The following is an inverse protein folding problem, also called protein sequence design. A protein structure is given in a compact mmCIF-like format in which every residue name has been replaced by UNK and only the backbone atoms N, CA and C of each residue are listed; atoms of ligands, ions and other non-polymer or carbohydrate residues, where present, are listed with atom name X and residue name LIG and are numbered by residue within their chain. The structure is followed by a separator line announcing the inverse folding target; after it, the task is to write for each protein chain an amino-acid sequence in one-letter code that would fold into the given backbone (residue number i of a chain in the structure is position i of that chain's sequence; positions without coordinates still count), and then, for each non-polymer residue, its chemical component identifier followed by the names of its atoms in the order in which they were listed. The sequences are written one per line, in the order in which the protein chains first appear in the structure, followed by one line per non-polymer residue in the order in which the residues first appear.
data_IF_686539645654
#
_entry.id   IF_686539645654
#
_cell.length_a   1.000
_cell.length_b   1.000
_cell.length_c   1.000
_cell.angle_alpha   90.00
_cell.angle_beta   90.00
_cell.angle_gamma   90.00
#
_symmetry.space_group_name_H-M   'P 1'
#
loop_
_entity.id
_entity.type
_entity.pdbx_description
1 polymer ?
#
# COMPACT_ATOMS: atom_id res chain seq x y z
N UNK A 1 -28.12 22.34 -3.02
CA UNK A 1 -28.12 20.73 -2.78
C UNK A 1 -26.79 20.18 -3.91
N UNK A 2 -25.52 19.45 -2.65
CA UNK A 2 -24.74 19.12 -3.28
C UNK A 2 -25.25 17.50 -3.59
N UNK A 3 -25.20 17.33 -4.82
CA UNK A 3 -24.80 15.61 -5.15
C UNK A 3 -24.19 14.68 -3.82
N UNK A 4 -24.93 13.50 -3.98
CA UNK A 4 -24.73 12.69 -2.95
C UNK A 4 -22.98 12.49 -2.80
N UNK A 5 -22.77 12.98 -1.45
CA UNK A 5 -20.90 12.52 -1.28
C UNK A 5 -20.81 11.36 -1.46
N UNK A 6 -21.69 10.68 -0.74
CA UNK A 6 -21.61 8.86 -0.50
C UNK A 6 -21.11 8.25 -1.66
N UNK A 7 -21.59 8.50 -2.83
CA UNK A 7 -21.28 7.06 -3.95
C UNK A 7 -19.95 7.58 -4.16
N UNK A 8 -19.90 8.68 -4.36
CA UNK A 8 -17.55 9.81 -4.85
C UNK A 8 -17.00 8.87 -3.56
N UNK A 9 -17.12 8.91 -2.36
CA UNK A 9 -16.58 8.62 -1.60
C UNK A 9 -16.01 7.02 -1.86
N UNK A 10 -17.35 6.15 -1.84
CA UNK A 10 -17.21 4.40 -2.29
C UNK A 10 -16.23 4.49 -3.33
N UNK A 11 -16.75 4.93 -4.17
CA UNK A 11 -15.85 4.85 -5.11
C UNK A 11 -14.06 5.50 -5.28
N UNK A 12 -13.83 6.41 -4.50
CA UNK A 12 -12.47 6.58 -4.20
C UNK A 12 -11.63 6.15 -3.42
N UNK A 13 -12.71 4.82 -2.35
CA UNK A 13 -12.33 4.34 -1.65
C UNK A 13 -11.73 2.94 -2.12
N UNK A 14 -12.76 2.29 -2.99
CA UNK A 14 -12.65 1.45 -4.22
C UNK A 14 -11.23 1.39 -4.81
N UNK A 15 -11.17 2.58 -5.62
CA UNK A 15 -10.22 2.70 -6.80
C UNK A 15 -8.87 2.75 -5.68
N UNK A 16 -8.44 3.27 -4.34
CA UNK A 16 -7.27 3.23 -3.69
C UNK A 16 -7.28 1.94 -3.08
N UNK A 17 -7.90 0.80 -2.89
CA UNK A 17 -7.77 -0.45 -2.85
C UNK A 17 -7.11 -1.73 -4.25
N UNK A 18 -7.85 -0.96 -5.20
CA UNK A 18 -7.30 -1.65 -6.82
C UNK A 18 -6.31 -0.78 -6.97
N UNK A 19 -5.45 0.46 -6.72
CA UNK A 19 -4.09 1.03 -6.72
C UNK A 19 -3.30 -0.10 -6.16
N UNK A 20 -3.56 -0.56 -4.84
CA UNK A 20 -2.76 -1.11 -3.97
C UNK A 20 -2.86 -2.86 -4.55
N UNK A 21 -3.76 -3.37 -5.21
CA UNK A 21 -3.87 -4.73 -5.26
C UNK A 21 -2.77 -4.46 -6.76
N UNK A 22 -2.83 -3.46 -7.25
CA UNK A 22 -2.06 -3.12 -8.83
C UNK A 22 -0.39 -3.24 -8.04
N UNK A 23 0.17 -2.23 -7.26
CA UNK A 23 1.52 -2.05 -6.81
C UNK A 23 1.61 -3.77 -6.22
N UNK A 24 0.96 -4.64 -5.70
CA UNK A 24 1.07 -5.87 -5.30
C UNK A 24 1.42 -6.95 -6.52
N UNK A 25 0.59 -6.69 -7.51
CA UNK A 25 1.26 -7.28 -8.55
C UNK A 25 2.14 -7.21 -9.64
N UNK A 26 2.61 -5.62 -9.60
CA UNK A 26 3.67 -5.48 -9.94
C UNK A 26 5.07 -5.87 -9.45
N UNK A 27 5.16 -5.92 -7.85
CA UNK A 27 5.61 -5.90 -7.13
C UNK A 27 6.19 -8.00 -7.54
N UNK A 28 5.23 -8.24 -7.55
CA UNK A 28 4.80 -10.13 -7.25
C UNK A 28 5.35 -10.49 -8.44
N UNK A 29 5.34 -9.87 -10.05
CA UNK A 29 5.97 -9.61 -11.12
C UNK A 29 7.59 -9.94 -11.55
N UNK A 30 7.85 -8.35 -11.04
CA UNK A 30 9.40 -8.16 -10.46
C UNK A 30 10.10 -9.43 -9.90
N UNK A 31 9.63 -9.46 -8.27
CA UNK A 31 9.85 -10.96 -7.82
C UNK A 31 10.21 -12.15 -8.59
N UNK A 32 8.98 -12.75 -9.02
CA UNK A 32 9.60 -13.60 -10.40
C UNK A 32 10.44 -13.77 -11.78
N UNK A 33 10.80 -12.16 -12.08
CA UNK A 33 11.99 -12.04 -13.08
C UNK A 33 12.88 -12.56 -12.27
N UNK A 34 13.04 -11.87 -10.96
CA UNK A 34 14.24 -11.83 -10.08
C UNK A 34 15.00 -13.45 -9.74
N UNK A 35 13.57 -14.57 -9.30
CA UNK A 35 13.69 -15.55 -9.10
C UNK A 35 14.38 -16.47 -9.93
N UNK A 36 14.33 -15.97 -11.13
CA UNK A 36 14.71 -17.08 -12.76
C UNK A 36 16.05 -16.21 -13.14
N UNK A 37 17.47 -17.27 -12.76
CA UNK A 37 18.47 -16.76 -13.13
C UNK A 37 18.39 -16.38 -14.72
N UNK A 38 18.19 -16.19 -15.70
CA UNK A 38 17.85 -16.21 -16.99
C UNK A 38 16.87 -14.40 -16.84
N UNK A 39 16.32 -13.82 -16.06
CA UNK A 39 15.81 -12.51 -16.17
C UNK A 39 15.34 -12.39 -17.53
N UNK A 40 14.19 -13.69 -17.60
CA UNK A 40 13.41 -13.49 -18.68
C UNK A 40 12.13 -12.70 -18.07
N UNK A 41 11.91 -11.75 -19.29
CA UNK A 41 11.05 -10.60 -18.43
C UNK A 41 9.70 -11.46 -19.53
N UNK A 42 9.38 -12.61 -19.65
CA UNK A 42 8.05 -12.95 -20.10
C UNK A 42 7.47 -14.42 -19.47
N UNK A 43 7.99 -14.16 -17.95
CA UNK A 43 7.40 -15.02 -16.88
C UNK A 43 6.00 -14.79 -17.09
N UNK A 44 5.16 -14.07 -17.21
CA UNK A 44 3.79 -13.64 -17.12
C UNK A 44 3.14 -14.19 -18.15
N UNK A 45 2.38 -14.37 -18.62
CA UNK A 45 1.05 -14.49 -19.91
C UNK A 45 0.69 -13.35 -20.44
N UNK A 46 0.38 -12.80 -21.63
CA UNK A 46 -0.44 -11.74 -21.68
C UNK A 46 -2.09 -12.02 -21.45
N UNK A 47 -2.21 -13.77 -21.54
CA UNK A 47 -3.79 -13.87 -20.55
C UNK A 47 -3.62 -13.76 -18.98
N UNK A 48 -2.74 -14.05 -18.44
CA UNK A 48 -2.06 -13.93 -16.38
C UNK A 48 -2.48 -12.78 -16.92
N UNK A 49 -2.08 -12.05 -17.01
CA UNK A 49 -2.08 -10.46 -17.07
C UNK A 49 -3.52 -9.15 -17.37
N UNK A 50 -4.02 -10.10 -18.35
CA UNK A 50 -5.31 -9.83 -18.49
C UNK A 50 -6.80 -10.07 -17.39
N UNK A 51 -6.33 -11.32 -16.86
CA UNK A 51 -6.80 -12.07 -15.62
C UNK A 51 -6.85 -11.00 -14.30
N UNK A 52 -5.00 -10.64 -13.98
CA UNK A 52 -4.77 -9.91 -13.43
C UNK A 52 -5.73 -8.97 -12.95
N UNK A 53 -5.64 -7.73 -14.24
CA UNK A 53 -6.27 -6.29 -14.35
C UNK A 53 -8.32 -6.42 -14.10
N UNK A 54 -8.51 -7.82 -14.24
CA UNK A 54 -9.85 -7.81 -14.31
C UNK A 54 -9.75 -7.87 -12.74
N UNK A 55 -9.03 -8.66 -12.29
CA UNK A 55 -9.56 -9.02 -10.50
C UNK A 55 -8.85 -7.41 -9.92
N UNK A 56 -8.17 -6.78 -10.78
CA UNK A 56 -7.65 -5.53 -9.60
C UNK A 56 -8.68 -4.42 -9.56
N UNK A 57 -9.70 -4.62 -10.47
CA UNK A 57 -11.05 -4.02 -10.84
C UNK A 57 -12.13 -4.43 -9.69
N UNK A 58 -11.74 -5.62 -10.17
CA UNK A 58 -13.55 -6.52 -9.81
C UNK A 58 -13.55 -6.69 -8.50
N UNK A 59 -12.39 -6.75 -7.52
CA UNK A 59 -12.10 -7.21 -6.38
C UNK A 59 -12.95 -6.04 -5.59
N UNK A 60 -11.91 -5.03 -5.60
CA UNK A 60 -11.86 -4.01 -4.94
C UNK A 60 -13.44 -3.52 -5.09
N UNK A 61 -13.89 -3.30 -6.52
CA UNK A 61 -15.85 -2.68 -6.43
C UNK A 61 -16.36 -3.65 -5.66
N UNK A 62 -16.43 -5.33 -5.74
CA UNK A 62 -17.14 -5.94 -4.95
C UNK A 62 -17.04 -5.90 -3.32
N UNK A 63 -16.08 -5.67 -2.86
CA UNK A 63 -15.66 -5.81 -1.44
C UNK A 63 -16.59 -4.11 -1.00
N UNK A 64 -15.78 -3.13 -1.87
CA UNK A 64 -16.39 -1.71 -1.64
C UNK A 64 -17.99 -1.50 -1.77
N UNK A 65 -18.61 -2.51 -2.79
CA UNK A 65 -20.05 -2.21 -3.06
C UNK A 65 -20.72 -3.33 -1.94
N UNK A 66 -20.26 -4.28 -1.39
CA UNK A 66 -20.75 -5.24 -0.84
C UNK A 66 -20.82 -4.43 0.64
N UNK A 67 -20.19 -3.88 1.42
CA UNK A 67 -20.10 -3.30 2.11
C UNK A 67 -20.54 -2.08 2.23
N UNK A 68 -20.83 -1.01 1.04
CA UNK A 68 -22.27 -0.40 1.31
C UNK A 68 -23.39 -0.78 0.70
N UNK A 69 -23.91 -2.01 0.40
CA UNK A 69 -24.87 -2.57 0.05
C UNK A 69 -25.87 -3.30 2.00
N UNK A 70 -24.35 -3.61 2.55
CA UNK A 70 -25.18 -3.86 3.72
C UNK A 70 -25.17 -2.91 5.05
N UNK A 71 -25.56 -1.70 4.53
CA UNK A 71 -26.37 -0.65 5.15
C UNK A 71 -25.86 0.13 5.98
N UNK A 72 -24.67 1.24 5.76
CA UNK A 72 -24.29 2.42 6.65
C UNK A 72 -25.49 2.73 7.08
N UNK A 73 -25.64 3.06 8.48
CA UNK A 73 -26.38 4.08 8.90
C UNK A 73 -26.09 5.11 9.27
N UNK A 74 -26.25 6.37 8.22
CA UNK A 74 -25.57 7.53 8.91
C UNK A 74 -26.27 7.96 9.62
N UNK A 75 -25.86 8.19 10.95
CA UNK A 75 -26.52 8.88 12.21
C UNK A 75 -26.11 10.01 11.81
N UNK A 76 -27.15 10.92 11.68
CA UNK A 76 -26.77 12.63 12.01
C UNK A 76 -26.15 12.78 12.93
N UNK A 77 -25.13 13.17 13.27
CA UNK A 77 -24.73 14.16 15.03
C UNK A 77 -25.24 15.16 14.86
N UNK A 78 -26.05 15.70 15.63
CA UNK A 78 -25.92 16.91 16.59
C UNK A 78 -24.87 17.77 16.73
N UNK A 79 -24.75 18.45 16.63
CA UNK A 79 -23.71 19.93 16.17
C UNK A 79 -22.55 19.67 15.33
N UNK A 80 -22.79 18.93 14.33
CA UNK A 80 -22.09 19.80 12.98
C UNK A 80 -20.86 18.91 12.80
N UNK A 81 -20.40 17.99 13.59
CA UNK A 81 -19.08 16.84 14.09
C UNK A 81 -19.82 15.78 12.87
N UNK A 82 -19.58 15.66 11.34
CA UNK A 82 -19.77 13.82 10.95
C UNK A 82 -19.51 12.94 12.18
N UNK A 83 -19.75 12.16 12.93
CA UNK A 83 -19.30 10.57 13.66
C UNK A 83 -20.25 9.66 13.11
N UNK A 84 -19.16 8.57 12.76
CA UNK A 84 -19.48 7.58 11.85
C UNK A 84 -19.45 6.36 12.82
N UNK A 85 -20.21 5.99 13.81
CA UNK A 85 -20.18 5.16 14.76
C UNK A 85 -21.04 4.13 13.79
N UNK A 86 -19.89 3.12 13.17
CA UNK A 86 -20.56 1.52 12.89
C UNK A 86 -20.82 0.80 14.46
N UNK A 87 -21.69 0.38 14.50
CA UNK A 87 -22.42 -0.07 15.55
C UNK A 87 -21.92 -1.60 16.07
N UNK A 88 -20.88 -1.81 15.68
CA UNK A 88 -20.13 -3.69 15.28
C UNK A 88 -18.74 -3.20 15.44
N UNK A 89 -18.12 -1.82 15.68
CA UNK A 89 -16.95 -1.57 15.05
C UNK A 89 -16.18 -1.20 16.32
N UNK A 90 -16.36 -0.27 17.18
CA UNK A 90 -16.17 0.71 18.38
C UNK A 90 -14.92 0.35 19.27
N UNK A 91 -14.79 -1.24 19.29
CA UNK A 91 -13.14 -1.38 19.96
C UNK A 91 -11.92 -2.19 18.99
N UNK A 92 -12.53 -2.61 17.98
CA UNK A 92 -11.87 -3.27 16.84
C UNK A 92 -11.50 -2.35 15.63
N UNK A 93 -12.12 -1.57 15.28
CA UNK A 93 -11.76 -0.82 14.24
C UNK A 93 -10.78 0.74 14.41
N UNK A 94 -10.76 0.78 15.95
CA UNK A 94 -10.13 2.03 16.40
C UNK A 94 -8.50 1.21 16.87
N UNK A 95 -8.42 0.04 16.83
CA UNK A 95 -6.81 -0.24 17.38
C UNK A 95 -6.36 -0.71 15.75
N UNK A 96 -7.50 -0.86 14.64
CA UNK A 96 -7.04 -1.87 13.03
C UNK A 96 -6.92 -0.46 12.55
N UNK A 97 -7.49 0.58 12.92
CA UNK A 97 -7.05 1.95 11.94
C UNK A 97 -5.78 2.82 12.19
N UNK A 98 -5.92 2.37 13.69
CA UNK A 98 -4.29 3.31 14.10
C UNK A 98 -2.67 2.50 13.67
N UNK A 99 -3.24 1.14 13.53
CA UNK A 99 -1.91 0.78 13.38
C UNK A 99 -1.91 0.54 11.54
N UNK A 100 -3.24 0.27 11.09
CA UNK A 100 -3.43 0.77 9.42
C UNK A 100 -2.45 1.50 8.93
N UNK A 101 -3.26 2.79 9.53
CA UNK A 101 -2.97 4.03 9.16
C UNK A 101 -1.12 4.64 9.27
N UNK A 102 -0.54 4.14 10.57
CA UNK A 102 0.93 4.25 10.69
C UNK A 102 2.08 3.04 9.26
N UNK A 103 0.90 2.01 9.09
CA UNK A 103 1.55 1.10 8.25
C UNK A 103 1.35 1.76 6.81
N UNK A 104 0.53 2.14 6.57
CA UNK A 104 0.04 2.58 4.84
C UNK A 104 1.29 4.43 4.75
N UNK A 105 0.34 5.12 6.06
CA UNK A 105 1.81 6.54 6.25
C UNK A 105 3.10 5.96 6.33
N UNK A 106 3.64 4.86 6.52
CA UNK A 106 5.40 4.94 6.82
C UNK A 106 5.47 4.46 5.10
N UNK A 107 4.64 3.57 4.96
CA UNK A 107 4.71 2.74 3.41
C UNK A 107 4.40 3.85 2.39
N UNK A 108 3.70 4.46 2.63
CA UNK A 108 3.46 5.92 1.57
C UNK A 108 4.32 6.84 1.46
N UNK A 109 5.06 7.13 2.97
CA UNK A 109 6.02 8.09 2.78
C UNK A 109 7.50 7.22 2.33
N UNK A 110 7.66 6.47 2.46
CA UNK A 110 8.65 5.45 1.39
C UNK A 110 8.81 5.24 -0.14
N UNK A 111 7.81 4.97 -0.45
CA UNK A 111 7.33 5.43 -1.84
C UNK A 111 7.48 6.76 -2.41
N UNK A 112 7.19 7.54 -1.70
CA UNK A 112 6.98 9.24 -2.09
C UNK A 112 8.70 9.37 -2.18
N UNK A 113 9.32 8.66 -1.48
CA UNK A 113 10.79 9.16 -1.27
C UNK A 113 11.51 8.70 -2.06
N UNK A 114 11.56 6.96 -2.61
CA UNK A 114 11.66 6.49 -3.55
C UNK A 114 11.48 7.01 -5.09
N UNK A 115 10.02 7.73 -5.36
CA UNK A 115 9.14 8.52 -6.66
C UNK A 115 10.81 9.43 -6.82
N UNK A 116 11.11 10.40 -5.69
CA UNK A 116 11.51 11.39 -5.94
C UNK A 116 13.17 11.28 -6.10
N UNK A 117 13.34 10.54 -5.77
CA UNK A 117 15.20 10.10 -5.89
C UNK A 117 15.17 9.16 -6.95
N UNK A 118 14.25 8.74 -7.71
CA UNK A 118 13.87 8.45 -9.36
C UNK A 118 14.04 9.51 -10.08
N UNK A 119 13.05 10.48 -9.22
CA UNK A 119 12.85 11.94 -10.37
C UNK A 119 14.26 12.06 -10.34
N UNK A 120 15.14 12.69 -9.37
CA UNK A 120 15.73 13.42 -9.01
C UNK A 120 16.82 12.71 -10.59
N UNK A 121 17.43 10.80 -10.05
CA UNK A 121 18.00 10.40 -11.25
C UNK A 121 17.86 10.66 -13.10
N UNK A 122 16.61 10.96 -12.54
CA UNK A 122 16.43 11.20 -14.52
C UNK A 122 16.62 12.91 -15.07
N UNK A 123 16.25 13.77 -13.77
CA UNK A 123 16.38 15.25 -14.18
C UNK A 123 17.97 15.18 -14.43
N UNK A 124 19.07 15.06 -13.43
CA UNK A 124 20.55 14.74 -13.30
C UNK A 124 21.02 13.81 -14.80
N UNK A 125 20.27 13.13 -15.33
CA UNK A 125 20.59 12.48 -16.68
C UNK A 125 20.09 12.74 -17.89
N UNK A 126 19.20 13.76 -17.89
CA UNK A 126 18.75 14.92 -18.81
C UNK A 126 19.70 16.10 -19.00
N UNK A 127 20.04 16.49 -17.62
CA UNK A 127 21.51 17.43 -17.53
C UNK A 127 22.97 17.40 -18.42
N UNK A 128 22.89 16.16 -18.99
CA UNK A 128 24.18 15.78 -19.72
C UNK A 128 25.30 15.49 -18.84
N UNK A 129 25.55 15.68 -17.46
CA UNK A 129 26.95 15.71 -17.05
C UNK A 129 26.23 15.74 -15.12
N UNK A 130 26.43 14.93 -14.88
CA UNK A 130 26.34 14.05 -13.57
C UNK A 130 27.65 14.03 -13.06
N UNK A 131 28.07 15.49 -12.16
CA UNK A 131 29.07 15.05 -11.25
C UNK A 131 29.31 13.54 -10.59
N UNK A 132 30.67 13.13 -10.70
CA UNK A 132 31.00 11.60 -10.16
C UNK A 132 30.58 11.73 -8.67
N UNK A 133 31.30 12.79 -8.10
CA UNK A 133 31.29 13.21 -6.82
C UNK A 133 29.83 13.36 -5.96
N UNK A 134 28.92 13.86 -6.73
CA UNK A 134 27.27 13.88 -6.41
C UNK A 134 26.91 13.03 -6.47
N UNK A 135 27.40 11.81 -7.42
CA UNK A 135 26.49 10.46 -7.88
C UNK A 135 26.90 9.60 -6.72
N UNK A 136 28.12 9.59 -6.40
CA UNK A 136 28.69 8.74 -5.25
C UNK A 136 28.88 8.72 -3.60
N UNK A 137 28.54 10.19 -3.22
CA UNK A 137 28.31 10.66 -2.28
C UNK A 137 27.00 10.87 -1.85
N UNK A 138 26.02 11.46 -2.59
CA UNK A 138 24.51 11.47 -2.59
C UNK A 138 23.43 10.89 -3.30
N UNK A 139 23.61 10.34 -4.15
CA UNK A 139 22.86 10.06 -5.55
C UNK A 139 22.74 8.63 -5.03
N UNK A 140 24.01 7.46 -4.80
CA UNK A 140 23.79 6.25 -4.72
C UNK A 140 23.60 6.14 -3.37
N UNK A 141 24.13 6.46 -2.33
CA UNK A 141 23.61 6.08 -0.39
C UNK A 141 22.33 6.07 -0.82
N UNK A 142 21.47 7.69 -0.89
CA UNK A 142 20.28 7.39 -0.79
C UNK A 142 19.19 6.53 -1.58
N UNK A 143 19.85 6.32 -2.70
CA UNK A 143 19.16 5.31 -3.44
C UNK A 143 19.21 3.94 -2.72
N UNK A 144 20.39 3.44 -2.15
CA UNK A 144 20.46 2.13 -1.20
C UNK A 144 19.59 2.30 -0.59
N UNK A 145 19.14 3.44 0.54
CA UNK A 145 19.09 4.04 1.75
C UNK A 145 16.91 3.83 1.59
N UNK A 146 16.66 4.27 0.13
CA UNK A 146 15.30 4.74 0.25
C UNK A 146 14.56 3.95 -0.43
N UNK A 147 15.85 2.63 -1.36
CA UNK A 147 15.28 1.05 -2.08
C UNK A 147 15.09 0.50 -0.13
N UNK A 148 15.89 0.48 0.02
CA UNK A 148 15.62 -0.86 1.26
C UNK A 148 14.40 -0.25 2.14
N UNK A 149 14.58 1.04 2.10
CA UNK A 149 13.53 1.36 3.14
C UNK A 149 12.19 0.75 2.49
N UNK A 150 12.10 1.39 1.88
CA UNK A 150 10.82 1.17 0.59
C UNK A 150 10.00 -0.46 0.54
N UNK A 151 11.28 -1.46 0.56
CA UNK A 151 11.16 -3.09 0.14
C UNK A 151 10.99 -3.24 1.56
N UNK A 152 11.90 -2.86 2.36
CA UNK A 152 11.59 -3.95 4.45
C UNK A 152 10.74 -2.72 4.95
N UNK A 153 10.09 -1.79 5.03
CA UNK A 153 9.25 -1.02 5.70
C UNK A 153 7.78 -1.90 5.85
N UNK A 154 7.36 -2.87 4.70
CA UNK A 154 6.43 -3.57 5.21
C UNK A 154 6.66 -5.02 6.02
N UNK A 155 7.51 -5.78 6.09
CA UNK A 155 8.00 -6.68 7.10
C UNK A 155 8.55 -5.77 8.12
N UNK A 156 9.11 -4.97 8.06
CA UNK A 156 9.57 -4.55 9.46
C UNK A 156 8.50 -3.90 10.23
N UNK A 157 7.04 -3.14 9.58
CA UNK A 157 5.81 -2.71 10.53
C UNK A 157 5.60 -3.79 10.78
N UNK A 158 5.00 -4.69 9.74
CA UNK A 158 4.48 -6.02 10.26
C UNK A 158 4.70 -6.51 11.41
N UNK A 159 6.34 -7.02 11.62
CA UNK A 159 7.21 -7.18 13.13
C UNK A 159 6.83 -6.17 13.98
N UNK A 160 7.26 -4.96 14.09
CA UNK A 160 7.01 -4.36 14.60
C UNK A 160 5.44 -3.59 15.41
N UNK A 161 4.25 -4.21 14.81
CA UNK A 161 3.22 -3.71 15.00
C UNK A 161 1.88 -5.13 15.32
N UNK A 162 2.67 -6.60 14.72
CA UNK A 162 1.55 -7.45 15.05
C UNK A 162 2.62 -8.37 16.34
N UNK A 163 1.87 -8.24 17.59
CA UNK A 163 2.38 -9.21 18.05
C UNK A 163 2.68 -10.67 18.04
N UNK A 164 1.41 -11.13 16.84
CA UNK A 164 1.18 -12.33 16.42
C UNK A 164 2.51 -12.44 15.67
N UNK A 165 3.08 -11.98 14.86
CA UNK A 165 4.11 -12.10 14.03
C UNK A 165 5.62 -12.32 15.30
N UNK A 166 5.48 -11.19 15.82
CA UNK A 166 7.03 -11.39 17.25
C UNK A 166 6.90 -12.57 17.81
N UNK A 167 6.05 -13.12 18.46
CA UNK A 167 5.54 -14.70 19.04
C UNK A 167 6.04 -15.80 18.45
N UNK A 168 5.47 -15.67 16.71
CA UNK A 168 5.64 -16.75 16.30
C UNK A 168 7.18 -17.01 15.52
N UNK A 169 8.05 -15.40 15.49
CA UNK A 169 9.52 -15.50 15.40
C UNK A 169 10.20 -15.80 16.05
N UNK A 170 9.95 -15.58 17.10
CA UNK A 170 10.74 -15.36 18.65
C UNK A 170 10.54 -16.11 19.59
N UNK A 171 9.80 -17.31 18.96
CA UNK A 171 9.24 -18.42 19.76
C UNK A 171 8.62 -18.51 21.55
N UNK A 172 7.42 -17.22 21.14
CA UNK A 172 6.74 -17.45 22.61
C UNK A 172 5.55 -18.17 22.36
N UNK A 173 5.22 -18.52 23.65
CA UNK A 173 4.07 -19.64 24.11
C UNK A 173 2.71 -18.81 23.72
N UNK A 174 2.37 -18.60 22.45
CA UNK A 174 0.87 -18.33 22.59
C UNK A 174 -0.03 -18.92 23.55
N UNK A 175 -0.17 -18.13 24.18
CA UNK A 175 -1.70 -17.92 25.50
C UNK A 175 -2.92 -17.87 24.70
N UNK A 176 -3.45 -18.09 24.23
CA UNK A 176 -4.53 -18.15 23.47
C UNK A 176 -6.24 -18.13 24.82
N UNK A 177 -5.35 -17.42 25.44
CA UNK A 177 -6.89 -16.83 26.74
C UNK A 177 -8.31 -15.66 25.46
#
# INVERSE_FOLDING_TARGET
YFPNSTSVQGINHSWQIGAVIGKFYIALHRYCVFRTAAVNESVWSPTLVRVLIVIQFVVPLLITGGCFSVGYNVQRTVDGAISFTIAAEGQIGSFFHRNMFIIVAVCCFSHNLKAAQQSLVVIFSLNGTIDRFWYETLLWPTFVATNGLATYAPPLILIFCSRRVRVCLFGGTCDLG
#
